data_IF_130615821673
#
_entry.id   IF_130615821673
#
_cell.length_a   1.000
_cell.length_b   1.000
_cell.length_c   1.000
_cell.angle_alpha   90.00
_cell.angle_beta   90.00
_cell.angle_gamma   90.00
#
_symmetry.space_group_name_H-M   'P 1'
#
loop_
_entity.id
_entity.type
_entity.pdbx_description
1 polymer ?
#
# COMPACT_ATOMS: atom_id res chain seq x y z
N UNK A 1 11.50 9.75 14.43
CA UNK A 1 12.47 9.55 12.56
C UNK A 1 11.02 9.35 12.14
N UNK A 2 11.78 9.83 10.49
CA UNK A 2 10.34 10.09 9.91
C UNK A 2 10.43 9.02 8.50
N UNK A 3 9.41 9.04 8.12
CA UNK A 3 9.01 8.27 6.73
C UNK A 3 10.16 9.20 5.90
N UNK A 4 11.29 8.16 5.25
CA UNK A 4 12.00 8.26 4.24
C UNK A 4 11.10 8.87 2.87
N UNK A 5 11.77 10.03 2.69
CA UNK A 5 11.49 10.61 1.41
C UNK A 5 10.04 11.78 1.40
N UNK A 6 10.30 11.91 2.35
CA UNK A 6 9.37 13.19 2.85
C UNK A 6 10.34 14.77 2.53
N UNK A 7 10.28 15.97 2.33
CA UNK A 7 10.90 16.99 2.02
C UNK A 7 11.69 17.19 3.38
N UNK A 8 13.29 17.80 3.71
CA UNK A 8 13.65 18.02 4.56
C UNK A 8 13.22 19.21 5.14
N UNK A 9 12.76 19.02 6.61
CA UNK A 9 12.27 20.32 7.70
C UNK A 9 10.79 20.06 7.21
N UNK A 10 10.29 19.23 6.86
CA UNK A 10 8.35 19.28 7.02
C UNK A 10 7.70 17.80 7.67
N UNK A 11 7.70 17.89 8.51
CA UNK A 11 6.93 17.10 9.32
C UNK A 11 5.87 15.85 8.59
N UNK A 12 6.09 15.76 7.22
CA UNK A 12 4.79 14.87 6.54
C UNK A 12 4.31 13.22 7.68
N UNK A 13 3.34 13.78 8.34
CA UNK A 13 3.03 12.71 8.92
C UNK A 13 1.49 11.77 8.37
N UNK A 14 1.63 12.15 6.89
CA UNK A 14 0.92 11.60 5.67
C UNK A 14 1.77 10.56 5.11
N UNK A 15 1.68 9.38 4.33
CA UNK A 15 2.44 8.37 3.64
C UNK A 15 1.79 9.06 2.54
N UNK A 16 1.80 8.89 1.11
CA UNK A 16 1.06 9.09 -0.08
C UNK A 16 0.34 7.29 -0.41
N UNK A 17 -0.63 7.07 -0.86
CA UNK A 17 -1.14 5.60 -1.26
C UNK A 17 -0.57 5.54 -2.34
N UNK A 18 0.74 4.62 -2.54
CA UNK A 18 1.59 4.61 -2.96
C UNK A 18 1.92 3.53 -3.20
N UNK A 19 2.00 2.51 -4.19
CA UNK A 19 3.24 1.24 -4.26
C UNK A 19 3.68 1.14 -5.72
N UNK A 20 5.04 0.75 -5.73
CA UNK A 20 5.56 0.10 -6.66
C UNK A 20 5.81 -1.84 -5.99
N UNK A 21 5.70 -2.05 -7.51
CA UNK A 21 6.09 -3.44 -7.65
C UNK A 21 7.19 -3.79 -8.52
N UNK A 22 7.92 -4.76 -7.91
CA UNK A 22 9.18 -5.36 -9.05
C UNK A 22 8.60 -6.16 -10.22
N UNK A 23 9.20 -5.93 -11.63
CA UNK A 23 8.62 -6.75 -12.75
C UNK A 23 7.97 -7.72 -12.50
N UNK A 24 8.59 -9.10 -11.62
CA UNK A 24 7.96 -10.21 -11.38
C UNK A 24 6.68 -9.71 -9.70
N UNK A 25 6.18 -8.89 -9.90
CA UNK A 25 5.19 -8.30 -9.30
C UNK A 25 5.46 -8.66 -7.45
N UNK A 26 6.66 -8.22 -7.03
CA UNK A 26 6.59 -8.87 -5.88
C UNK A 26 6.98 -7.18 -5.19
N UNK A 27 6.39 -6.93 -3.98
CA UNK A 27 6.56 -5.85 -3.25
C UNK A 27 8.00 -5.00 -3.52
N UNK A 28 8.31 -3.80 -3.77
CA UNK A 28 9.63 -3.65 -3.81
C UNK A 28 8.98 -2.12 -2.66
N UNK A 29 8.15 -1.23 -2.49
CA UNK A 29 8.29 0.07 -1.76
C UNK A 29 7.02 0.43 -1.74
N UNK A 30 6.35 1.10 -0.54
CA UNK A 30 5.15 2.12 -0.48
C UNK A 30 5.31 3.35 0.08
N UNK A 31 4.73 4.20 -0.67
CA UNK A 31 5.01 5.82 0.38
C UNK A 31 5.53 6.14 -0.42
N UNK A 32 6.34 7.14 0.02
CA UNK A 32 7.02 8.57 -0.45
C UNK A 32 8.39 7.37 -1.24
N UNK A 33 9.15 6.21 -0.63
CA UNK A 33 10.10 5.50 -1.67
C UNK A 33 9.48 4.83 -2.54
N UNK A 34 8.45 4.42 -2.62
CA UNK A 34 8.08 4.04 -3.73
C UNK A 34 7.57 5.34 -5.20
N UNK A 35 7.58 6.33 -4.54
CA UNK A 35 6.95 7.53 -5.29
C UNK A 35 8.64 8.25 -6.00
N UNK A 36 9.07 8.12 -4.81
CA UNK A 36 10.30 8.86 -5.22
C UNK A 36 11.30 8.25 -6.08
N UNK A 37 11.62 6.94 -5.99
CA UNK A 37 12.36 5.42 -6.67
C UNK A 37 11.63 5.49 -7.86
N UNK A 38 10.14 5.41 -7.87
CA UNK A 38 9.91 5.06 -9.23
C UNK A 38 10.27 6.69 -10.69
N UNK A 39 10.31 7.53 -9.99
CA UNK A 39 10.65 8.92 -10.53
C UNK A 39 11.39 9.39 -10.74
N UNK A 40 12.99 8.52 -10.36
CA UNK A 40 14.54 8.61 -10.57
C UNK A 40 15.06 7.87 -11.39
N UNK A 41 13.76 6.57 -11.58
CA UNK A 41 13.70 5.71 -12.91
C UNK A 41 14.57 6.48 -14.20
N UNK A 42 15.01 5.73 -15.19
CA UNK A 42 15.19 6.11 -16.50
C UNK A 42 13.61 5.64 -17.79
N UNK A 43 13.23 6.47 -18.17
CA UNK A 43 12.01 6.52 -18.71
C UNK A 43 12.13 4.49 -19.57
N UNK A 44 13.00 4.09 -20.07
CA UNK A 44 13.01 2.75 -20.37
C UNK A 44 13.07 1.57 -19.39
N UNK A 45 13.72 2.12 -17.88
CA UNK A 45 13.73 1.28 -16.81
C UNK A 45 12.11 1.18 -16.36
N UNK A 46 11.56 2.59 -16.03
CA UNK A 46 9.86 2.60 -15.83
C UNK A 46 8.61 1.66 -16.25
N UNK A 47 9.09 1.52 -17.39
CA UNK A 47 8.11 0.84 -18.02
C UNK A 47 8.58 -0.84 -17.69
N UNK A 48 9.03 -1.23 -17.20
CA UNK A 48 9.20 -2.65 -16.78
C UNK A 48 8.47 -2.61 -15.40
N UNK A 49 8.73 -1.85 -14.11
CA UNK A 49 7.91 -1.67 -13.01
C UNK A 49 6.39 -1.35 -12.92
N UNK A 50 5.89 -1.69 -12.01
CA UNK A 50 4.26 -1.62 -11.40
C UNK A 50 3.99 -0.04 -10.92
N UNK A 51 4.03 0.46 -11.28
CA UNK A 51 3.84 1.76 -10.42
C UNK A 51 2.42 2.01 -10.12
N UNK A 52 1.64 1.98 -9.21
CA UNK A 52 0.15 2.45 -8.49
C UNK A 52 0.07 4.05 -7.64
N UNK A 53 -0.51 4.75 -8.10
CA UNK A 53 -0.79 5.60 -7.10
C UNK A 53 -2.26 5.95 -7.08
N UNK A 54 -2.95 6.59 -6.07
CA UNK A 54 -4.05 6.39 -5.38
C UNK A 54 -5.11 5.75 -5.32
N UNK A 55 -4.71 4.32 -5.36
CA UNK A 55 -5.27 2.97 -5.73
C UNK A 55 -6.57 2.68 -4.87
N UNK A 56 -6.41 3.25 -3.83
CA UNK A 56 -7.62 3.66 -3.19
C UNK A 56 -9.11 4.02 -3.55
N UNK A 57 -8.90 4.58 -4.00
CA UNK A 57 -10.15 5.57 -5.22
C UNK A 57 -10.76 4.44 -5.70
N UNK A 58 -10.06 3.44 -6.69
CA UNK A 58 -10.83 2.15 -7.04
C UNK A 58 -11.99 1.94 -6.45
N UNK A 59 -11.76 1.46 -5.07
CA UNK A 59 -13.24 0.96 -4.30
C UNK A 59 -14.23 2.31 -3.62
N UNK A 60 -13.82 3.25 -4.01
CA UNK A 60 -14.64 4.16 -4.15
C UNK A 60 -15.89 4.88 -5.40
N UNK A 61 -14.83 4.65 -6.36
CA UNK A 61 -15.10 4.59 -7.72
C UNK A 61 -16.01 3.66 -8.55
N UNK A 62 -15.29 2.70 -8.53
CA UNK A 62 -16.14 1.14 -8.73
C UNK A 62 -17.76 0.54 -8.59
N UNK A 63 -18.47 0.74 -9.35
CA UNK A 63 -20.03 0.23 -9.34
C UNK A 63 -19.88 -1.22 -9.03
N UNK A 64 -18.78 -2.13 -9.89
CA UNK A 64 -18.83 -3.65 -10.35
C UNK A 64 -17.67 -4.08 -9.54
N UNK A 65 -16.94 -3.54 -8.34
CA UNK A 65 -15.67 -4.08 -7.33
C UNK A 65 -16.38 -5.64 -7.22
N UNK A 66 -15.43 -6.48 -7.92
CA UNK A 66 -15.07 -7.91 -7.61
C UNK A 66 -13.97 -8.07 -6.55
N UNK A 67 -13.62 -9.41 -6.30
CA UNK A 67 -12.43 -9.89 -5.66
C UNK A 67 -11.52 -10.11 -6.90
N UNK A 68 -11.95 -9.93 -8.17
CA UNK A 68 -11.53 -10.05 -9.20
C UNK A 68 -10.69 -8.84 -10.33
N UNK A 69 -11.26 -7.65 -9.64
CA UNK A 69 -10.68 -6.70 -9.85
C UNK A 69 -9.63 -6.45 -10.28
N UNK A 70 -9.10 -5.63 -11.22
CA UNK A 70 -7.64 -5.69 -11.45
C UNK A 70 -7.28 -3.73 -11.30
N UNK A 71 -6.39 -3.58 -10.71
CA UNK A 71 -5.53 -2.03 -11.20
C UNK A 71 -4.55 -2.34 -12.09
N UNK A 72 -4.49 -1.15 -12.81
CA UNK A 72 -3.72 -0.80 -14.17
C UNK A 72 -2.72 -0.11 -13.59
N UNK A 73 -0.84 -0.13 -14.00
CA UNK A 73 0.25 0.33 -13.37
C UNK A 73 0.57 1.56 -14.50
N UNK A 74 1.35 2.40 -14.30
CA UNK A 74 2.03 3.46 -15.53
C UNK A 74 2.16 3.15 -16.37
N UNK A 75 2.46 1.69 -16.23
CA UNK A 75 2.56 0.41 -17.80
C UNK A 75 1.77 -0.07 -18.81
N UNK A 76 0.42 0.53 -17.72
CA UNK A 76 -0.38 -0.27 -18.65
C UNK A 76 -1.06 -1.72 -17.79
N UNK A 77 -0.07 -2.32 -17.67
CA UNK A 77 -0.06 -3.80 -16.64
C UNK A 77 -0.96 -4.15 -15.58
N UNK A 78 -1.56 -5.22 -15.75
CA UNK A 78 -2.82 -5.46 -14.59
C UNK A 78 -2.08 -6.39 -13.71
N UNK A 79 -2.38 -5.83 -12.46
CA UNK A 79 -2.13 -7.06 -11.06
C UNK A 79 -3.69 -6.38 -10.42
N UNK A 80 -4.36 -8.09 -9.79
CA UNK A 80 -5.32 -7.46 -8.83
C UNK A 80 -5.77 -6.93 -7.73
N UNK A 81 -6.61 -5.76 -7.89
CA UNK A 81 -6.42 -4.88 -6.31
C UNK A 81 -6.15 -5.63 -4.99
N UNK A 82 -7.11 -6.77 -5.12
CA UNK A 82 -6.67 -7.21 -3.41
C UNK A 82 -5.16 -7.51 -3.27
N UNK A 83 -4.70 -8.06 -4.38
CA UNK A 83 -2.69 -8.13 -4.13
C UNK A 83 -2.09 -6.49 -3.71
N UNK A 84 -2.83 -5.79 -4.33
CA UNK A 84 -2.22 -4.20 -4.19
C UNK A 84 -2.26 -3.71 -2.39
N UNK A 85 -3.96 -4.23 -2.32
CA UNK A 85 -4.19 -3.63 -1.22
C UNK A 85 -3.81 -4.47 0.01
N UNK A 86 -3.73 -5.64 -0.10
CA UNK A 86 -3.01 -6.74 0.89
C UNK A 86 -1.28 -6.20 1.30
N UNK A 87 -0.33 -6.27 0.12
CA UNK A 87 0.38 -5.43 0.22
C UNK A 87 0.73 -4.10 1.23
N UNK A 88 -0.20 -3.38 0.64
CA UNK A 88 -0.31 -1.98 1.70
C UNK A 88 -0.84 -2.14 2.93
N UNK A 89 -1.63 -3.64 3.21
CA UNK A 89 -1.87 -3.25 4.75
C UNK A 89 -0.73 -4.52 5.82
N UNK A 90 -0.08 -5.18 4.84
CA UNK A 90 1.14 -5.72 5.41
C UNK A 90 2.28 -4.68 5.82
N UNK A 91 2.35 -3.70 4.39
CA UNK A 91 3.37 -2.67 5.08
C UNK A 91 3.40 -2.24 5.99
N UNK A 92 2.23 -1.37 6.35
CA UNK A 92 1.85 -0.61 7.53
C UNK A 92 2.39 -1.44 8.94
N UNK A 93 1.47 -2.86 8.76
CA UNK A 93 1.44 -3.98 10.41
C UNK A 93 3.10 -3.96 10.24
N UNK A 94 4.01 -4.35 8.97
CA UNK A 94 5.30 -4.02 9.55
C UNK A 94 6.09 -3.42 9.78
N UNK A 95 5.83 -2.01 9.67
CA UNK A 95 6.33 -0.73 9.92
C UNK A 95 6.01 -0.52 11.34
N UNK A 96 4.58 -0.53 11.72
CA UNK A 96 4.03 -0.72 13.01
C UNK A 96 4.60 -1.42 14.29
N UNK A 97 4.76 -2.69 13.73
CA UNK A 97 5.64 -3.48 14.84
C UNK A 97 6.93 -3.49 15.21
N UNK A 98 7.73 -2.93 13.82
CA UNK A 98 9.23 -2.79 13.47
C UNK A 98 8.89 -1.75 14.55
N UNK A 99 8.27 -0.22 14.35
CA UNK A 99 8.53 0.98 15.32
C UNK A 99 8.09 0.44 17.13
N UNK A 100 7.35 -0.40 17.20
CA UNK A 100 6.81 -0.54 18.56
C UNK A 100 7.91 -1.83 19.40
N UNK A 101 8.70 -2.30 18.41
CA UNK A 101 10.12 -3.33 18.71
C UNK A 101 11.41 -2.45 18.84
N UNK A 102 11.63 -1.40 18.29
CA UNK A 102 12.46 -0.50 18.51
C UNK A 102 12.57 0.32 19.78
N UNK A 103 11.25 0.67 20.21
CA UNK A 103 11.03 1.54 21.30
C UNK A 103 10.78 0.47 22.66
N UNK A 104 11.15 -1.07 22.83
CA UNK A 104 10.27 -1.84 23.48
C UNK A 104 12.04 -2.43 23.90
N UNK A 105 11.77 -3.19 25.11
CA UNK A 105 13.14 -3.82 25.57
C UNK A 105 12.10 -5.26 25.38
N UNK A 106 11.49 -5.67 24.52
CA UNK A 106 10.98 -6.71 24.79
C UNK A 106 10.29 -6.70 23.33
N UNK A 107 10.18 -7.69 22.68
CA UNK A 107 10.26 -8.26 20.97
C UNK A 107 8.07 -8.18 21.13
N UNK A 108 7.52 -7.59 20.52
CA UNK A 108 6.35 -7.74 20.20
C UNK A 108 5.86 -8.74 19.54
N UNK A 109 4.97 -9.56 19.31
CA UNK A 109 4.57 -10.22 18.20
C UNK A 109 3.17 -9.79 17.97
N UNK A 110 2.90 -10.32 16.32
CA UNK A 110 2.00 -9.68 16.01
C UNK A 110 0.38 -10.56 16.78
N UNK A 111 0.45 -11.79 17.19
CA UNK A 111 -0.53 -11.99 18.04
C UNK A 111 -0.92 -11.19 18.97
N UNK A 112 -0.61 -10.20 19.74
CA UNK A 112 -0.42 -9.52 20.27
C UNK A 112 -1.25 -8.47 20.23
N UNK A 113 -1.26 -8.00 18.95
CA UNK A 113 -1.73 -6.89 18.46
C UNK A 113 -3.42 -6.92 17.86
N UNK A 114 -4.54 -6.24 18.29
CA UNK A 114 -5.75 -6.30 17.61
C UNK A 114 -5.31 -5.00 16.62
N UNK A 115 -5.41 -5.82 14.98
CA UNK A 115 -5.64 -4.67 14.19
C UNK A 115 -6.84 -3.85 14.23
N UNK A 116 -7.62 -2.63 14.17
CA UNK A 116 -8.21 -2.09 13.89
C UNK A 116 -7.90 -1.23 12.42
N UNK A 117 -9.22 -2.07 11.11
CA UNK A 117 -8.92 -0.95 9.91
C UNK A 117 -10.23 -0.24 9.31
N UNK A 118 -10.16 1.16 9.48
CA UNK A 118 -10.60 2.43 9.48
C UNK A 118 -11.77 2.30 7.85
N UNK A 119 -12.73 2.01 7.54
CA UNK A 119 -13.20 2.20 5.92
C UNK A 119 -14.12 3.33 5.94
N UNK A 120 -14.34 4.48 4.70
CA UNK A 120 -15.16 5.55 4.85
C UNK A 120 -16.66 4.67 4.78
N UNK A 121 -17.98 5.26 5.67
CA UNK A 121 -19.17 5.29 6.02
C UNK A 121 -20.28 4.50 4.60
N UNK A 122 -19.37 5.80 3.92
CA UNK A 122 -20.02 5.98 2.16
C UNK A 122 -19.54 5.18 1.23
N UNK A 123 -18.88 4.24 1.57
CA UNK A 123 -18.62 2.79 1.10
C UNK A 123 -19.48 1.91 0.93
N UNK A 124 -19.79 1.10 -0.47
CA UNK A 124 -20.77 -0.11 -0.57
C UNK A 124 -20.62 -0.96 -0.03
N UNK A 125 -21.52 -1.63 0.39
CA UNK A 125 -20.57 -3.41 1.03
C UNK A 125 -20.05 -4.61 0.87
N UNK A 126 -19.60 -4.53 -0.89
CA UNK A 126 -18.60 -4.78 -1.37
C UNK A 126 -17.06 -4.44 -1.22
N UNK A 127 -17.10 -3.22 -0.97
CA UNK A 127 -15.72 -2.39 -0.98
C UNK A 127 -15.30 -2.45 0.80
N UNK A 128 -16.39 -2.90 1.73
CA UNK A 128 -16.19 -3.09 3.05
C UNK A 128 -15.48 -4.74 3.23
N UNK A 129 -16.19 -5.15 2.31
CA UNK A 129 -15.88 -6.55 2.37
C UNK A 129 -14.36 -6.90 1.23
N UNK A 130 -14.55 -6.10 0.71
CA UNK A 130 -13.06 -6.27 -0.13
C UNK A 130 -11.83 -5.72 1.02
N UNK A 131 -11.84 -5.36 1.43
CA UNK A 131 -10.73 -4.43 2.71
C UNK A 131 -10.77 -5.44 4.06
N UNK A 132 -11.92 -6.10 4.21
CA UNK A 132 -11.59 -7.22 4.77
C UNK A 132 -10.64 -8.37 4.48
N UNK A 133 -10.61 -8.90 3.09
CA UNK A 133 -10.36 -9.94 2.41
C UNK A 133 -9.00 -9.40 2.32
N UNK A 134 -8.40 -8.64 1.93
CA UNK A 134 -7.49 -7.50 1.64
C UNK A 134 -6.38 -8.22 3.06
N UNK A 135 -6.69 -7.88 4.41
CA UNK A 135 -6.87 -7.35 5.40
C UNK A 135 -6.08 -9.52 5.74
N UNK A 136 -6.89 -10.65 5.21
CA UNK A 136 -6.91 -12.05 6.04
C UNK A 136 -5.82 -12.47 4.56
N UNK A 137 -5.41 -12.31 3.77
CA UNK A 137 -4.61 -12.16 2.37
C UNK A 137 -3.09 -12.07 3.55
#
# INVERSE_FOLDING_TARGET
RRWEGGDPGVSNQKTPTTMLLMPDRKFHSFGFAARDFYHDLEPSEAKQWLYFEKFKMKLHSSTDLTMETDLIAANGKKVKALEIFAYALQYFKEQALKELNDQSEAEMDNSEVRWVITVPAIWKQPAKQFMRQAAYK
#
